data_IF_130437596693
#
_entry.id   IF_130437596693
#
_cell.length_a   1.000
_cell.length_b   1.000
_cell.length_c   1.000
_cell.angle_alpha   90.00
_cell.angle_beta   90.00
_cell.angle_gamma   90.00
#
_symmetry.space_group_name_H-M   'P 1'
#
loop_
_entity.id
_entity.type
_entity.pdbx_description
1 polymer ?
#
# COMPACT_ATOMS: atom_id res chain seq x y z
N UNK A 1 -62.82 41.84 38.70
CA UNK A 1 -62.78 41.61 37.30
C UNK A 1 -61.54 41.23 36.52
N UNK A 2 -61.02 40.20 36.83
CA UNK A 2 -60.05 39.31 35.89
C UNK A 2 -60.04 39.37 34.49
N UNK A 3 -59.67 40.18 33.65
CA UNK A 3 -59.70 40.14 32.05
C UNK A 3 -58.80 38.75 31.64
N UNK A 4 -59.29 37.83 31.26
CA UNK A 4 -58.69 36.61 31.03
C UNK A 4 -58.14 36.65 29.24
N UNK A 5 -56.60 36.90 28.89
CA UNK A 5 -56.00 37.30 28.07
C UNK A 5 -55.62 36.23 27.45
N UNK A 6 -56.12 35.65 26.57
CA UNK A 6 -55.73 34.14 25.73
C UNK A 6 -54.96 34.57 24.70
N UNK A 7 -53.35 34.07 24.09
CA UNK A 7 -52.61 34.80 23.43
C UNK A 7 -52.45 33.53 22.18
N UNK A 8 -52.02 33.93 21.14
CA UNK A 8 -52.20 32.74 20.01
C UNK A 8 -50.64 32.55 19.54
N UNK A 9 -50.42 31.79 19.27
CA UNK A 9 -49.00 31.37 19.12
C UNK A 9 -48.40 32.10 18.47
N UNK A 10 -46.87 31.82 18.89
CA UNK A 10 -45.74 32.83 18.14
C UNK A 10 -45.76 32.56 16.43
N UNK A 11 -45.59 34.07 16.32
CA UNK A 11 -44.88 33.65 15.05
C UNK A 11 -43.56 33.27 14.99
N UNK A 12 -42.91 32.70 13.60
CA UNK A 12 -41.43 32.45 13.61
C UNK A 12 -40.77 33.78 13.94
N UNK A 13 -39.46 33.58 14.56
CA UNK A 13 -38.29 34.24 14.84
C UNK A 13 -38.02 35.31 13.49
N UNK A 14 -37.93 35.75 13.41
CA UNK A 14 -37.54 37.24 11.81
C UNK A 14 -35.91 36.92 12.02
N UNK A 15 -35.67 37.27 10.83
CA UNK A 15 -33.97 37.04 10.59
C UNK A 15 -33.43 38.07 11.55
N UNK A 16 -32.44 37.94 11.55
CA UNK A 16 -31.02 38.18 12.69
C UNK A 16 -31.11 39.51 12.19
N UNK A 17 -31.38 40.58 13.00
CA UNK A 17 -30.95 41.97 12.64
C UNK A 17 -29.28 42.69 12.01
N UNK A 18 -28.37 41.77 12.71
CA UNK A 18 -27.16 41.54 12.32
C UNK A 18 -27.25 40.99 11.22
N UNK A 19 -26.58 41.19 9.96
CA UNK A 19 -25.88 39.71 9.29
C UNK A 19 -25.22 39.20 9.10
N UNK A 20 -24.26 39.16 10.71
CA UNK A 20 -23.15 38.41 10.96
C UNK A 20 -23.03 38.92 12.40
N UNK A 21 -22.39 38.27 13.43
CA UNK A 21 -21.62 38.51 14.39
C UNK A 21 -22.72 38.43 15.98
N UNK A 22 -22.52 38.86 17.17
CA UNK A 22 -23.68 38.29 18.75
C UNK A 22 -24.09 39.02 18.64
N UNK A 23 -23.68 40.84 17.57
CA UNK A 23 -24.13 42.01 18.30
C UNK A 23 -25.99 42.22 17.50
N UNK A 24 -26.67 40.80 17.08
CA UNK A 24 -27.60 40.58 16.10
C UNK A 24 -28.70 40.75 17.40
N UNK A 25 -30.10 41.48 16.87
CA UNK A 25 -31.11 41.09 17.75
C UNK A 25 -32.10 40.59 17.13
N UNK A 26 -33.23 39.19 17.07
CA UNK A 26 -34.04 39.16 16.20
C UNK A 26 -35.70 39.19 17.48
N UNK A 27 -37.01 39.64 16.84
CA UNK A 27 -38.09 39.57 17.54
C UNK A 27 -38.85 38.63 16.61
N UNK A 28 -39.80 38.31 17.85
CA UNK A 28 -41.11 37.67 16.96
C UNK A 28 -42.48 38.48 17.91
N UNK A 29 -43.22 38.05 17.10
CA UNK A 29 -45.04 38.76 17.98
C UNK A 29 -46.18 37.53 17.85
N UNK A 30 -46.68 37.58 18.81
CA UNK A 30 -47.85 36.95 18.45
C UNK A 30 -49.50 37.73 18.70
N UNK A 31 -50.31 37.00 18.15
CA UNK A 31 -51.54 38.03 18.80
C UNK A 31 -52.30 37.74 19.88
N UNK A 32 -53.19 38.27 20.69
CA UNK A 32 -54.08 37.58 21.87
C UNK A 32 -55.65 38.14 21.25
N UNK A 33 -56.09 37.89 21.86
CA UNK A 33 -57.97 37.68 22.21
C UNK A 33 -57.98 38.16 23.52
N UNK A 34 -58.96 38.81 24.10
CA UNK A 34 -59.28 39.41 25.06
C UNK A 34 -60.79 39.21 25.24
N UNK A 35 -61.07 38.29 26.23
CA UNK A 35 -63.09 37.93 26.13
C UNK A 35 -63.04 38.92 27.38
N UNK A 36 -63.89 39.46 27.03
CA UNK A 36 -65.24 40.69 27.56
C UNK A 36 -66.15 40.35 27.69
N UNK A 37 -66.75 39.20 28.95
CA UNK A 37 -68.11 38.84 28.90
C UNK A 37 -68.85 37.83 27.32
N UNK A 38 -67.47 37.36 26.69
CA UNK A 38 -68.29 36.33 25.74
C UNK A 38 -68.85 37.12 24.36
N UNK A 39 -69.02 38.54 24.34
CA UNK A 39 -69.31 39.07 23.36
C UNK A 39 -68.69 39.30 22.38
N UNK A 40 -67.12 40.10 22.81
CA UNK A 40 -66.44 40.87 21.40
C UNK A 40 -65.61 39.92 21.67
N UNK A 41 -65.07 39.49 20.12
CA UNK A 41 -63.56 39.13 20.11
C UNK A 41 -63.11 39.94 18.90
N UNK A 42 -61.46 40.68 20.31
CA UNK A 42 -60.83 41.53 19.47
C UNK A 42 -59.30 40.92 18.72
N UNK A 43 -59.51 40.29 17.75
CA UNK A 43 -58.24 39.65 17.55
C UNK A 43 -57.46 40.78 16.96
N UNK A 44 -56.52 41.08 17.93
CA UNK A 44 -55.58 42.16 17.38
C UNK A 44 -53.88 42.46 18.23
N UNK A 45 -53.29 43.00 18.28
CA UNK A 45 -51.95 43.32 18.23
C UNK A 45 -51.88 43.59 19.96
N UNK A 46 -51.77 42.65 21.31
CA UNK A 46 -51.30 42.93 22.41
C UNK A 46 -51.04 43.72 23.24
N UNK A 47 -51.40 44.88 24.13
CA UNK A 47 -50.61 45.69 25.03
C UNK A 47 -49.64 45.59 25.44
N UNK A 48 -48.92 44.24 26.02
CA UNK A 48 -48.54 44.02 27.25
C UNK A 48 -48.09 42.27 26.03
N UNK A 49 -46.73 41.80 26.11
CA UNK A 49 -46.48 40.22 26.05
C UNK A 49 -46.98 39.72 24.79
N UNK A 50 -46.88 40.81 23.74
CA UNK A 50 -47.76 40.41 22.03
C UNK A 50 -45.91 40.35 21.71
N UNK A 51 -44.98 40.66 21.75
CA UNK A 51 -43.68 41.12 21.08
C UNK A 51 -42.34 40.74 21.81
N UNK A 52 -41.72 40.04 21.52
CA UNK A 52 -40.76 39.26 22.38
C UNK A 52 -38.91 39.47 21.26
N UNK A 53 -37.94 39.51 22.64
CA UNK A 53 -36.27 39.53 21.23
C UNK A 53 -35.75 39.27 22.70
N UNK A 54 -35.10 38.30 21.42
CA UNK A 54 -33.44 37.61 22.00
C UNK A 54 -32.58 38.26 21.22
N UNK A 55 -30.93 38.08 22.05
CA UNK A 55 -29.58 38.68 21.32
C UNK A 55 -29.76 37.19 19.94
N UNK A 56 -29.24 36.98 19.04
CA UNK A 56 -28.92 36.29 17.80
C UNK A 56 -27.54 36.53 17.37
N UNK A 57 -27.09 35.56 16.69
CA UNK A 57 -26.18 35.14 16.31
C UNK A 57 -26.40 35.19 14.59
N UNK A 58 -26.11 36.07 13.93
CA UNK A 58 -25.95 36.37 12.60
C UNK A 58 -25.20 34.91 11.93
N UNK A 59 -25.22 34.32 10.78
CA UNK A 59 -24.57 33.43 10.15
C UNK A 59 -23.38 34.23 9.34
N UNK A 60 -22.25 34.44 9.31
CA UNK A 60 -21.12 35.18 8.50
C UNK A 60 -21.27 34.23 7.23
N UNK A 61 -21.19 34.55 5.75
CA UNK A 61 -20.89 34.01 4.99
C UNK A 61 -19.30 33.92 4.66
N UNK A 62 -18.48 35.04 5.32
CA UNK A 62 -17.02 34.87 5.61
C UNK A 62 -16.34 34.81 6.78
N UNK A 63 -16.76 34.24 7.89
CA UNK A 63 -15.91 33.84 9.19
C UNK A 63 -16.38 32.46 10.07
N UNK A 64 -14.96 31.83 9.35
CA UNK A 64 -14.92 30.53 10.00
C UNK A 64 -13.71 31.11 11.42
N UNK A 65 -14.20 32.36 11.86
CA UNK A 65 -13.52 33.38 12.88
C UNK A 65 -14.17 33.43 13.78
N UNK A 66 -14.45 33.04 15.02
CA UNK A 66 -14.49 32.53 16.00
C UNK A 66 -13.18 32.01 16.88
N UNK A 67 -12.51 32.32 16.73
CA UNK A 67 -10.99 32.13 16.99
C UNK A 67 -9.93 33.06 17.19
N UNK A 68 -10.05 34.40 17.77
CA UNK A 68 -9.42 35.57 16.96
C UNK A 68 -9.24 36.22 18.66
N UNK A 69 -9.17 35.47 19.85
CA UNK A 69 -8.81 36.25 21.20
C UNK A 69 -6.98 35.18 21.52
N UNK A 70 -6.31 34.76 21.07
CA UNK A 70 -5.22 34.00 20.61
C UNK A 70 -4.98 33.18 19.87
N UNK A 71 -4.58 33.81 18.53
CA UNK A 71 -3.83 33.10 17.66
C UNK A 71 -2.90 32.07 18.53
N UNK A 72 -3.32 30.56 18.46
CA UNK A 72 -1.83 30.01 18.72
C UNK A 72 -0.84 29.57 17.74
N UNK A 73 0.15 28.87 18.73
CA UNK A 73 1.63 28.92 17.91
C UNK A 73 1.79 27.29 17.95
N UNK A 74 1.70 26.37 17.02
CA UNK A 74 2.17 25.71 16.31
C UNK A 74 3.88 25.04 17.28
N UNK A 75 3.64 23.96 17.81
CA UNK A 75 5.32 23.16 17.63
C UNK A 75 5.83 23.28 16.11
N UNK A 76 6.72 22.76 16.28
CA UNK A 76 7.51 22.21 14.51
C UNK A 76 6.97 20.65 14.70
N UNK A 77 6.73 20.58 13.37
CA UNK A 77 6.47 19.45 12.83
C UNK A 77 7.39 18.07 13.52
N UNK A 78 6.86 17.28 14.03
CA UNK A 78 7.90 15.88 13.87
C UNK A 78 8.60 15.16 13.14
N UNK A 79 9.76 14.62 12.86
CA UNK A 79 9.44 13.93 11.21
C UNK A 79 8.83 12.57 11.43
N UNK A 80 8.68 12.50 10.10
CA UNK A 80 7.93 11.52 9.47
C UNK A 80 8.01 9.92 10.35
N UNK A 81 7.11 9.19 10.91
CA UNK A 81 7.10 7.76 11.20
C UNK A 81 7.74 6.56 10.20
N UNK A 82 8.00 5.83 10.63
CA UNK A 82 8.40 4.65 9.39
C UNK A 82 7.34 4.40 8.40
N UNK A 83 7.12 4.03 7.18
CA UNK A 83 6.34 3.42 6.58
C UNK A 83 5.55 2.70 6.70
N UNK A 84 4.25 1.82 6.92
CA UNK A 84 3.43 1.14 7.42
C UNK A 84 3.58 -0.02 6.61
N UNK A 85 3.93 0.10 5.43
CA UNK A 85 4.29 -1.00 4.25
C UNK A 85 5.54 -0.56 3.96
N UNK A 86 6.53 -1.40 3.66
CA UNK A 86 7.57 -1.67 2.98
C UNK A 86 7.54 -1.08 1.55
N UNK A 87 6.79 -1.78 0.63
CA UNK A 87 6.47 -1.62 -0.50
C UNK A 87 4.83 -1.94 -1.30
N UNK A 88 4.43 -1.50 -2.01
CA UNK A 88 3.47 -1.42 -2.95
C UNK A 88 2.19 -0.61 -2.10
N UNK A 89 2.20 0.31 -1.92
CA UNK A 89 2.03 2.08 -1.68
C UNK A 89 1.51 1.79 -0.33
N UNK A 90 2.29 2.42 0.79
CA UNK A 90 1.63 2.73 2.36
C UNK A 90 1.94 4.32 2.28
N UNK A 91 1.26 4.31 4.01
CA UNK A 91 1.44 6.39 4.50
C UNK A 91 2.87 5.71 6.03
N UNK A 92 2.89 7.13 5.86
CA UNK A 92 3.82 7.81 6.84
C UNK A 92 3.02 8.95 7.53
N UNK A 93 3.33 9.04 9.18
CA UNK A 93 2.40 10.41 9.82
C UNK A 93 3.60 10.81 10.01
N UNK A 94 2.82 12.45 10.57
CA UNK A 94 4.32 12.98 11.46
C UNK A 94 3.01 13.90 12.12
N UNK A 95 3.75 14.22 13.68
CA UNK A 95 2.83 14.85 14.51
C UNK A 95 3.44 16.61 14.86
N UNK A 96 2.19 17.50 15.10
CA UNK A 96 2.72 18.78 15.74
C UNK A 96 1.20 18.80 17.36
N UNK A 97 2.18 19.30 17.91
CA UNK A 97 1.47 19.81 19.47
C UNK A 97 1.26 21.78 19.54
N UNK A 98 -0.12 21.87 19.54
CA UNK A 98 -0.24 23.65 20.34
C UNK A 98 0.67 23.96 21.50
N UNK A 99 1.23 24.68 21.24
CA UNK A 99 2.02 25.09 22.18
C UNK A 99 1.61 26.25 23.66
N UNK A 100 1.02 27.13 22.36
CA UNK A 100 -0.29 27.95 23.10
C UNK A 100 -1.58 28.98 22.11
N UNK A 101 -2.22 29.03 22.53
CA UNK A 101 -3.76 29.45 22.54
C UNK A 101 -5.08 29.25 21.34
N UNK A 102 -5.04 29.05 20.24
CA UNK A 102 -6.01 28.25 19.63
C UNK A 102 -5.30 28.12 18.30
N UNK A 103 -4.84 26.95 18.02
CA UNK A 103 -4.41 26.36 16.91
C UNK A 103 -5.50 26.20 15.87
N UNK A 104 -5.14 26.28 14.86
CA UNK A 104 -5.99 26.16 13.22
C UNK A 104 -5.48 25.61 12.48
N UNK A 105 -5.77 24.74 11.90
CA UNK A 105 -5.37 23.20 11.50
C UNK A 105 -4.92 21.88 11.96
N UNK A 106 -4.70 20.78 11.37
CA UNK A 106 -4.68 19.62 11.95
C UNK A 106 -3.28 19.32 12.56
N UNK A 107 -3.69 18.74 13.90
CA UNK A 107 -2.27 18.21 14.69
C UNK A 107 -1.47 16.64 14.23
N UNK A 108 -1.69 16.12 13.14
CA UNK A 108 -1.66 15.12 12.83
C UNK A 108 -1.51 15.46 11.00
N UNK A 109 -0.43 14.96 10.59
CA UNK A 109 -0.07 14.95 8.84
C UNK A 109 -0.20 13.34 8.41
N UNK A 110 -0.62 13.28 7.44
CA UNK A 110 -0.18 12.05 6.34
C UNK A 110 0.17 11.96 5.39
N UNK A 111 0.75 10.99 4.64
CA UNK A 111 1.52 11.56 3.23
C UNK A 111 2.01 9.99 2.73
N UNK A 112 1.66 9.88 1.59
CA UNK A 112 1.64 8.00 1.11
C UNK A 112 3.73 7.85 0.90
N UNK A 113 3.68 6.72 1.18
CA UNK A 113 5.42 6.58 0.99
C UNK A 113 5.10 5.10 0.29
N UNK A 114 6.58 4.17 -0.05
CA UNK A 114 6.80 2.98 -0.03
C UNK A 114 5.96 2.84 -1.71
N UNK A 115 6.06 3.37 -2.84
CA UNK A 115 5.50 3.51 -3.77
C UNK A 115 6.16 1.76 -4.86
N UNK A 116 7.02 1.51 -4.84
CA UNK A 116 7.33 0.31 -5.34
C UNK A 116 6.70 -0.48 -5.00
N UNK A 117 6.31 -1.67 -5.98
CA UNK A 117 6.18 -2.72 -6.00
C UNK A 117 6.41 -3.62 -4.66
N UNK A 118 5.76 -4.60 -4.40
CA UNK A 118 5.69 -5.80 -3.92
C UNK A 118 6.47 -6.64 -4.33
N UNK A 119 7.63 -6.96 -3.88
CA UNK A 119 8.18 -8.75 -4.45
C UNK A 119 7.19 -9.94 -4.68
N UNK A 120 7.25 -10.26 -5.93
CA UNK A 120 6.19 -11.10 -6.15
C UNK A 120 6.48 -12.87 -5.36
N UNK A 121 5.55 -13.52 -5.58
CA UNK A 121 5.54 -14.84 -5.11
C UNK A 121 5.65 -15.47 -6.22
N UNK A 122 6.38 -16.71 -5.80
CA UNK A 122 6.58 -18.31 -7.06
C UNK A 122 5.13 -18.96 -6.40
N UNK A 123 4.71 -19.82 -7.90
CA UNK A 123 3.87 -20.71 -7.59
C UNK A 123 5.04 -21.88 -6.97
N UNK A 124 4.56 -22.76 -6.37
CA UNK A 124 5.23 -24.25 -6.27
C UNK A 124 5.46 -24.85 -7.74
N UNK A 125 6.75 -25.38 -7.59
CA UNK A 125 7.09 -26.14 -8.98
C UNK A 125 6.24 -27.11 -9.31
N UNK A 126 6.05 -27.39 -10.83
CA UNK A 126 5.44 -28.07 -11.59
C UNK A 126 6.67 -29.65 -11.06
N UNK A 127 5.56 -30.30 -11.77
CA UNK A 127 6.50 -31.57 -12.14
C UNK A 127 7.83 -31.55 -12.58
N UNK A 128 8.71 -32.24 -13.05
CA UNK A 128 9.92 -32.48 -13.95
C UNK A 128 9.09 -33.01 -15.26
N UNK A 129 9.55 -32.99 -16.13
CA UNK A 129 9.10 -33.62 -17.52
C UNK A 129 9.62 -34.80 -17.59
N UNK A 130 9.32 -35.55 -18.23
CA UNK A 130 9.91 -36.98 -18.66
C UNK A 130 11.40 -36.66 -18.78
N UNK A 131 12.59 -37.34 -18.63
CA UNK A 131 13.94 -37.42 -19.06
C UNK A 131 14.00 -37.22 -20.96
N UNK A 132 14.55 -36.27 -21.37
CA UNK A 132 14.45 -36.39 -22.87
C UNK A 132 15.25 -37.72 -23.55
N UNK A 133 16.25 -38.20 -22.85
CA UNK A 133 16.68 -39.44 -23.27
C UNK A 133 16.61 -40.79 -22.13
N UNK A 134 16.53 -41.82 -22.41
CA UNK A 134 16.21 -43.26 -21.58
C UNK A 134 17.64 -44.03 -21.31
N UNK A 135 18.61 -43.31 -21.30
CA UNK A 135 20.32 -44.22 -21.03
C UNK A 135 21.22 -42.89 -21.68
N UNK A 136 22.25 -43.00 -21.08
CA UNK A 136 23.55 -42.15 -21.38
C UNK A 136 23.40 -40.88 -21.26
N UNK A 137 22.48 -40.70 -19.90
CA UNK A 137 22.52 -39.40 -19.77
C UNK A 137 21.59 -38.20 -20.43
N UNK A 138 20.58 -37.86 -19.70
CA UNK A 138 19.37 -37.12 -20.33
C UNK A 138 19.42 -35.74 -19.21
N UNK A 139 18.53 -34.71 -19.96
CA UNK A 139 18.02 -33.69 -19.35
C UNK A 139 16.39 -33.54 -18.87
N UNK A 140 15.98 -33.57 -17.49
CA UNK A 140 14.36 -33.01 -17.41
C UNK A 140 14.22 -31.52 -17.11
N UNK A 141 13.10 -31.17 -16.99
CA UNK A 141 12.89 -29.81 -17.12
C UNK A 141 11.40 -29.32 -16.11
N UNK A 142 11.93 -28.56 -15.26
CA UNK A 142 10.40 -28.45 -14.72
C UNK A 142 9.91 -26.80 -14.60
N UNK A 143 8.92 -26.58 -14.49
CA UNK A 143 8.35 -25.08 -14.67
C UNK A 143 7.30 -24.40 -13.08
N UNK A 144 7.98 -23.06 -13.09
CA UNK A 144 6.91 -22.35 -12.02
C UNK A 144 6.21 -21.02 -12.96
N UNK A 145 4.93 -20.77 -12.35
CA UNK A 145 4.61 -19.43 -12.68
C UNK A 145 4.88 -18.31 -11.29
N UNK A 146 5.45 -16.91 -11.88
CA UNK A 146 4.73 -16.18 -10.79
C UNK A 146 3.12 -16.11 -10.58
N UNK A 147 3.42 -15.84 -9.25
CA UNK A 147 1.44 -15.48 -8.75
C UNK A 147 1.23 -13.84 -8.89
N UNK A 148 2.33 -13.58 -8.08
CA UNK A 148 1.93 -11.88 -7.52
C UNK A 148 3.37 -10.96 -7.95
N UNK A 149 2.89 -10.10 -8.07
CA UNK A 149 4.24 -9.15 -7.97
C UNK A 149 5.35 -9.37 -9.02
N UNK A 150 6.59 -9.01 -8.71
CA UNK A 150 7.75 -8.94 -10.05
C UNK A 150 8.61 -10.13 -8.99
N UNK A 151 8.31 -11.50 -9.70
CA UNK A 151 9.40 -12.53 -8.86
C UNK A 151 10.91 -12.53 -9.33
N UNK A 152 11.58 -12.67 -8.55
CA UNK A 152 13.07 -12.83 -8.60
C UNK A 152 13.58 -14.20 -8.92
N UNK A 153 14.23 -14.51 -9.78
CA UNK A 153 14.77 -15.56 -10.13
C UNK A 153 14.04 -16.46 -11.27
N UNK A 154 14.62 -17.55 -11.63
CA UNK A 154 13.89 -18.41 -12.99
C UNK A 154 12.70 -19.45 -12.53
N UNK A 155 12.37 -18.46 -14.04
CA UNK A 155 10.74 -19.94 -13.83
C UNK A 155 11.13 -21.25 -14.34
N UNK A 156 12.16 -21.59 -14.99
CA UNK A 156 12.39 -22.77 -15.27
C UNK A 156 13.63 -23.40 -14.78
N UNK A 157 13.65 -24.86 -14.42
CA UNK A 157 14.78 -25.67 -13.75
C UNK A 157 15.42 -26.68 -14.59
N UNK A 158 16.32 -26.87 -14.52
CA UNK A 158 17.17 -28.34 -15.38
C UNK A 158 17.66 -29.10 -14.42
N UNK A 159 17.86 -30.66 -14.56
CA UNK A 159 18.15 -31.41 -14.18
C UNK A 159 18.62 -32.66 -15.11
N UNK A 160 19.70 -32.93 -14.73
CA UNK A 160 20.30 -34.36 -15.35
C UNK A 160 19.11 -35.43 -14.69
N UNK A 161 19.26 -36.54 -15.78
CA UNK A 161 18.41 -37.59 -15.25
C UNK A 161 18.60 -38.97 -16.29
N UNK A 162 18.96 -40.17 -15.80
CA UNK A 162 18.61 -41.28 -16.92
C UNK A 162 20.27 -41.57 -17.06
N UNK A 163 20.95 -41.54 -16.12
CA UNK A 163 22.90 -41.55 -16.41
C UNK A 163 23.28 -42.95 -16.45
N UNK A 164 22.64 -44.06 -16.33
CA UNK A 164 22.56 -45.26 -16.78
C UNK A 164 22.87 -45.55 -18.02
N UNK A 165 23.80 -46.66 -18.67
CA UNK A 165 24.64 -47.24 -19.85
C UNK A 165 23.01 -47.88 -20.33
N UNK A 166 23.10 -47.43 -21.66
CA UNK A 166 21.80 -48.50 -22.88
C UNK A 166 21.92 -49.23 -22.74
N UNK A 167 21.41 -50.45 -22.35
CA UNK A 167 21.29 -51.85 -22.65
C UNK A 167 21.66 -52.19 -24.10
N UNK A 168 23.36 -52.90 -24.52
CA UNK A 168 23.37 -53.05 -25.79
C UNK A 168 22.45 -53.77 -26.64
N UNK A 169 22.35 -53.56 -27.42
CA UNK A 169 21.07 -54.77 -28.16
C UNK A 169 22.18 -55.82 -28.38
N UNK A 170 21.53 -56.92 -28.48
CA UNK A 170 22.69 -58.69 -28.07
C UNK A 170 22.95 -57.95 -29.65
N UNK A 171 24.14 -57.75 -30.10
CA UNK A 171 24.48 -58.22 -31.50
C UNK A 171 25.40 -59.87 -30.86
N UNK A 172 24.99 -60.46 -31.92
CA UNK A 172 25.01 -61.85 -31.76
C UNK A 172 26.62 -61.64 -32.47
N UNK A 173 27.08 -62.52 -31.17
CA UNK A 173 28.40 -62.70 -30.64
C UNK A 173 29.23 -63.92 -32.26
N UNK A 174 29.51 -63.24 -32.95
CA UNK A 174 30.23 -63.85 -34.19
C UNK A 174 31.67 -64.36 -33.51
N UNK A 175 32.06 -65.22 -32.86
CA UNK A 175 32.75 -65.97 -32.65
C UNK A 175 33.92 -66.06 -33.74
N UNK A 176 34.61 -64.98 -34.42
CA UNK A 176 35.55 -65.64 -34.98
C UNK A 176 36.77 -66.12 -34.23
N UNK A 177 36.98 -67.63 -34.20
CA UNK A 177 37.67 -68.14 -33.59
C UNK A 177 39.37 -67.31 -34.11
N UNK A 178 40.21 -66.41 -33.10
CA UNK A 178 41.42 -66.82 -33.46
C UNK A 178 42.21 -68.00 -33.95
N UNK A 179 42.79 -67.24 -34.91
CA UNK A 179 43.83 -68.37 -35.65
C UNK A 179 45.66 -67.81 -35.19
N UNK A 180 45.97 -68.35 -34.40
CA UNK A 180 47.24 -68.15 -34.27
C UNK A 180 48.07 -68.56 -35.21
N UNK A 181 48.71 -67.46 -36.18
CA UNK A 181 50.34 -67.67 -36.65
C UNK A 181 51.46 -67.06 -36.10
N UNK A 182 52.05 -68.02 -35.08
CA UNK A 182 53.21 -67.68 -34.93
C UNK A 182 54.57 -67.64 -36.18
N UNK A 183 55.00 -66.09 -36.43
CA UNK A 183 56.78 -66.44 -36.68
C UNK A 183 56.82 -65.01 -36.51
N UNK A 184 58.45 -64.66 -36.03
CA UNK A 184 59.30 -63.33 -35.63
C UNK A 184 59.79 -62.95 -36.53
N UNK A 185 59.57 -61.28 -36.06
CA UNK A 185 61.04 -60.69 -36.26
C UNK A 185 61.10 -59.62 -35.44
N UNK A 186 62.39 -59.27 -34.62
CA UNK A 186 62.40 -58.96 -33.16
C UNK A 186 63.29 -57.46 -33.78
N UNK A 187 63.48 -56.75 -32.40
CA UNK A 187 64.44 -55.48 -32.27
C UNK A 187 63.65 -54.53 -32.73
N UNK A 188 63.35 -53.02 -30.82
CA UNK A 188 64.75 -53.03 -30.37
C UNK A 188 63.77 -51.94 -28.78
N UNK A 189 63.99 -52.63 -27.80
CA UNK A 189 64.82 -52.28 -26.85
C UNK A 189 64.54 -50.56 -26.78
N UNK A 190 63.96 -49.99 -25.72
CA UNK A 190 64.11 -49.17 -24.22
C UNK A 190 64.12 -47.71 -24.71
N UNK A 191 64.04 -46.84 -23.86
CA UNK A 191 64.33 -46.57 -22.09
C UNK A 191 62.66 -45.79 -21.56
N UNK A 192 62.89 -45.96 -20.99
CA UNK A 192 62.20 -44.70 -19.26
C UNK A 192 62.13 -43.39 -19.55
N UNK A 193 61.44 -43.04 -18.86
CA UNK A 193 61.01 -42.11 -18.03
C UNK A 193 59.50 -41.39 -17.25
N UNK A 194 59.13 -42.12 -15.77
CA UNK A 194 58.20 -41.14 -14.93
C UNK A 194 58.93 -39.99 -14.68
N UNK A 195 58.39 -38.63 -14.11
CA UNK A 195 57.49 -38.80 -12.88
C UNK A 195 56.76 -37.42 -12.86
N UNK A 196 55.32 -37.60 -12.10
CA UNK A 196 54.67 -36.86 -11.45
C UNK A 196 54.90 -34.89 -11.45
N UNK A 197 53.25 -34.51 -11.07
CA UNK A 197 52.88 -33.65 -10.30
C UNK A 197 53.72 -31.62 -10.09
N UNK A 198 52.34 -30.93 -10.61
CA UNK A 198 51.92 -30.40 -8.92
C UNK A 198 50.83 -29.43 -9.54
N UNK A 199 49.96 -29.17 -8.76
CA UNK A 199 48.40 -28.64 -8.59
C UNK A 199 48.66 -27.22 -8.10
N UNK A 200 47.72 -26.15 -8.68
CA UNK A 200 47.78 -25.05 -7.58
C UNK A 200 48.69 -23.55 -8.60
N UNK A 201 47.66 -23.21 -9.90
CA UNK A 201 48.04 -21.55 -9.92
C UNK A 201 46.93 -21.36 -10.43
N UNK A 202 46.14 -20.65 -9.10
CA UNK A 202 45.17 -19.94 -8.56
C UNK A 202 45.76 -18.62 -8.98
N UNK A 203 44.65 -17.02 -9.35
CA UNK A 203 45.41 -15.68 -9.61
C UNK A 203 46.35 -15.50 -10.76
N UNK A 204 45.54 -15.90 -11.68
CA UNK A 204 45.90 -14.98 -13.47
C UNK A 204 44.87 -15.11 -13.96
N UNK A 205 43.49 -14.37 -14.03
CA UNK A 205 43.15 -13.12 -14.88
C UNK A 205 41.97 -13.00 -14.02
N UNK A 206 41.67 -11.75 -13.40
CA UNK A 206 40.48 -11.04 -12.53
C UNK A 206 40.65 -9.77 -13.65
N UNK A 207 39.56 -9.50 -13.97
CA UNK A 207 38.70 -8.02 -14.37
C UNK A 207 39.33 -7.20 -15.91
N UNK A 208 38.45 -6.47 -16.65
CA UNK A 208 38.00 -5.15 -17.23
C UNK A 208 37.95 -5.90 -19.09
N UNK A 209 36.93 -5.59 -19.54
CA UNK A 209 36.62 -4.13 -19.80
C UNK A 209 35.53 -4.57 -20.83
N UNK A 210 34.11 -4.00 -19.76
CA UNK A 210 32.87 -2.55 -20.49
C UNK A 210 32.95 -2.14 -21.82
N UNK A 211 32.01 -2.08 -22.68
CA UNK A 211 31.07 -0.72 -23.36
C UNK A 211 31.87 -0.60 -24.95
N UNK A 212 30.56 0.04 -25.54
CA UNK A 212 30.82 -0.10 -26.81
C UNK A 212 30.59 -0.62 -28.44
N UNK A 213 29.27 -1.20 -29.05
CA UNK A 213 28.47 -0.80 -29.80
C UNK A 213 27.05 -0.92 -29.20
#
# INVERSE_FOLDING_TARGET
LLLSVVYNEWSLWNWCSAPCGITGVRNRTRGCHSTLFGLVNFNGKCDTGGEEKESCVGACPHTTIAATLYPGTWSQWTQFSTCDKTCGGGMHIRHRSCTSGTCVGDSIETASCSDHQCPGTWSSWGPFSPCDKTCEGGIQIRHRTCVSGPCIGDSLESASCNDHLCAATPTHLTTTKATTNTTAMTQWATITSTIKATTAWKEFMSRSIKDVT
#
